data_IF_370238654434
#
_entry.id   IF_370238654434
#
_cell.length_a   1.000
_cell.length_b   1.000
_cell.length_c   1.000
_cell.angle_alpha   90.00
_cell.angle_beta   90.00
_cell.angle_gamma   90.00
#
_symmetry.space_group_name_H-M   'P 1'
#
loop_
_entity.id
_entity.type
_entity.pdbx_description
1 polymer ?
#
# COMPACT_ATOMS: atom_id res chain seq x y z
N UNK A 1 -10.68 16.60 -31.28
CA UNK A 1 -10.34 14.95 -31.10
C UNK A 1 -9.80 14.95 -29.18
N UNK A 2 -11.04 14.65 -28.19
CA UNK A 2 -10.89 14.42 -27.11
C UNK A 2 -10.26 13.09 -26.78
N UNK A 3 -8.82 13.65 -26.24
CA UNK A 3 -8.07 12.64 -25.65
C UNK A 3 -8.65 11.77 -24.37
N UNK A 4 -9.59 10.75 -24.28
CA UNK A 4 -10.00 10.05 -22.77
C UNK A 4 -8.95 9.10 -22.34
N UNK A 5 -8.01 10.14 -21.77
CA UNK A 5 -7.24 8.79 -20.95
C UNK A 5 -8.08 7.85 -20.16
N UNK A 6 -7.98 6.79 -20.80
CA UNK A 6 -9.13 5.59 -20.14
C UNK A 6 -7.74 5.36 -18.45
N UNK A 7 -8.53 5.76 -17.28
CA UNK A 7 -7.52 5.35 -16.22
C UNK A 7 -7.03 4.18 -15.84
N UNK A 8 -6.48 3.32 -16.12
CA UNK A 8 -6.07 2.04 -15.90
C UNK A 8 -6.87 1.61 -14.75
N UNK A 9 -7.94 0.77 -14.71
CA UNK A 9 -8.15 0.00 -13.31
C UNK A 9 -7.30 -0.50 -13.03
N UNK A 10 -6.42 -0.81 -11.84
CA UNK A 10 -5.77 -1.57 -11.03
C UNK A 10 -6.22 -2.54 -10.78
N UNK A 11 -6.57 -3.51 -11.07
CA UNK A 11 -7.38 -4.80 -10.53
C UNK A 11 -6.79 -5.51 -9.32
N UNK A 12 -7.50 -5.34 -8.47
CA UNK A 12 -6.97 -5.95 -6.80
C UNK A 12 -7.15 -7.26 -6.75
N UNK A 13 -5.59 -7.95 -6.73
CA UNK A 13 -5.44 -9.19 -6.87
C UNK A 13 -6.00 -9.57 -5.89
N UNK A 14 -6.56 -11.14 -6.28
CA UNK A 14 -7.39 -12.10 -5.48
C UNK A 14 -6.90 -12.07 -3.71
N UNK A 15 -5.95 -12.72 -3.40
CA UNK A 15 -5.32 -12.10 -1.98
C UNK A 15 -5.37 -11.49 -1.40
N UNK A 16 -5.68 -10.38 -1.88
CA UNK A 16 -5.74 -8.83 -0.88
C UNK A 16 -7.16 -8.57 -1.31
N UNK A 17 -8.36 -9.06 -1.68
CA UNK A 17 -9.69 -8.83 -1.20
C UNK A 17 -10.46 -8.77 -0.18
N UNK A 18 -9.94 -10.00 0.73
CA UNK A 18 -10.47 -9.89 2.07
C UNK A 18 -9.36 -9.24 3.23
N UNK A 19 -8.50 -8.18 3.03
CA UNK A 19 -8.01 -7.64 3.58
C UNK A 19 -8.66 -6.22 3.83
N UNK A 20 -8.92 -6.28 5.12
CA UNK A 20 -9.67 -4.82 5.89
C UNK A 20 -8.52 -3.83 6.56
N UNK A 21 -8.84 -2.46 6.93
CA UNK A 21 -7.85 -2.19 7.57
C UNK A 21 -8.53 -0.67 7.85
N UNK A 22 -7.45 -0.28 9.04
CA UNK A 22 -8.31 1.01 9.67
C UNK A 22 -6.90 1.88 10.26
N UNK A 23 -7.18 3.47 9.96
CA UNK A 23 -6.14 4.01 9.83
C UNK A 23 -6.36 4.75 11.42
N UNK A 24 -5.10 5.00 12.19
CA UNK A 24 -5.30 5.91 13.64
C UNK A 24 -4.42 6.57 13.42
N UNK A 25 -4.44 8.01 13.98
CA UNK A 25 -3.52 8.91 14.45
C UNK A 25 -2.74 8.43 15.44
N UNK A 26 -1.62 8.64 15.49
CA UNK A 26 -0.75 8.28 16.91
C UNK A 26 -0.83 9.77 17.51
N UNK A 27 -0.52 9.49 18.77
CA UNK A 27 -0.05 10.57 19.93
C UNK A 27 1.04 11.46 19.28
N UNK A 28 1.94 10.82 18.17
CA UNK A 28 2.67 11.74 17.56
C UNK A 28 2.22 12.35 16.47
N UNK A 29 1.09 12.74 15.93
CA UNK A 29 0.65 13.16 14.60
C UNK A 29 0.92 12.15 13.64
N UNK A 30 1.55 11.09 14.14
CA UNK A 30 1.85 10.03 13.18
C UNK A 30 0.67 9.03 12.86
N UNK A 31 0.45 9.09 11.46
CA UNK A 31 -0.45 7.60 10.34
C UNK A 31 0.11 6.42 10.28
N UNK A 32 -1.39 5.92 11.80
CA UNK A 32 -1.22 4.50 11.81
C UNK A 32 -2.22 4.03 10.87
N UNK A 33 -1.26 3.24 9.94
CA UNK A 33 -2.41 2.04 8.88
C UNK A 33 -2.28 0.68 9.67
N UNK A 34 -3.05 0.15 9.87
CA UNK A 34 -3.74 -1.38 10.55
C UNK A 34 -4.35 -2.37 8.99
N UNK A 35 -3.19 -3.45 8.87
CA UNK A 35 -4.04 -3.99 7.41
C UNK A 35 -4.56 -5.35 8.51
N UNK A 36 -5.42 -6.23 8.13
CA UNK A 36 -6.15 -7.50 8.61
C UNK A 36 -6.48 -8.23 7.41
N UNK A 37 -6.61 -9.49 7.79
CA UNK A 37 -7.27 -10.72 6.89
C UNK A 37 -6.36 -11.16 5.65
N UNK A 38 -5.54 -11.47 6.00
CA UNK A 38 -3.71 -11.83 5.13
C UNK A 38 -4.16 -13.58 5.56
N UNK A 39 -3.97 -13.92 4.29
CA UNK A 39 -3.79 -15.41 4.12
C UNK A 39 -2.35 -16.01 4.68
N UNK A 40 -1.79 -14.85 4.39
CA UNK A 40 -0.06 -15.26 4.71
C UNK A 40 0.64 -14.15 5.38
N UNK A 41 1.47 -14.39 6.79
CA UNK A 41 2.40 -13.23 7.07
C UNK A 41 3.01 -12.53 5.79
N UNK A 42 3.61 -13.53 5.00
CA UNK A 42 4.18 -13.15 3.72
C UNK A 42 4.24 -11.67 2.98
N UNK A 43 2.30 -12.06 2.94
CA UNK A 43 1.74 -10.76 1.86
C UNK A 43 1.72 -9.73 2.42
N UNK A 44 2.16 -9.26 3.44
CA UNK A 44 1.83 -7.63 4.10
C UNK A 44 3.12 -7.04 3.64
N UNK A 45 4.10 -7.11 3.54
CA UNK A 45 5.34 -6.65 2.43
C UNK A 45 4.43 -6.47 0.73
N UNK A 46 4.15 -7.59 0.40
CA UNK A 46 3.26 -7.19 -1.05
C UNK A 46 2.64 -6.19 -1.44
N UNK A 47 2.04 -6.26 -0.01
CA UNK A 47 0.39 -5.36 -0.02
C UNK A 47 1.00 -3.78 0.61
N UNK A 48 1.59 -3.43 1.27
CA UNK A 48 2.54 -2.65 1.59
C UNK A 48 2.78 -1.97 0.02
N UNK A 49 3.55 -2.56 -0.66
CA UNK A 49 3.72 -1.95 -1.58
C UNK A 49 2.96 -1.57 -2.38
N UNK A 50 1.64 -2.65 -3.13
CA UNK A 50 1.13 -2.63 -3.76
C UNK A 50 0.32 -1.12 -3.24
N UNK A 51 -0.20 -0.65 -1.94
CA UNK A 51 -0.85 0.75 -1.48
C UNK A 51 -0.08 1.30 -1.52
N UNK A 52 1.14 1.54 -1.41
CA UNK A 52 1.93 2.26 -1.27
C UNK A 52 2.46 3.29 -2.79
N UNK A 53 2.53 2.13 -4.35
CA UNK A 53 2.26 2.44 -5.57
C UNK A 53 1.53 2.99 -5.60
N UNK A 54 -0.07 2.79 -5.18
CA UNK A 54 -1.36 2.89 -5.66
C UNK A 54 -1.24 4.68 -5.18
N UNK A 55 -1.53 4.65 -3.36
CA UNK A 55 -1.39 6.29 -3.27
C UNK A 55 -0.45 7.41 -3.65
N UNK A 56 0.65 6.94 -4.55
CA UNK A 56 1.63 7.69 -5.05
C UNK A 56 2.72 7.72 -3.80
N UNK A 57 2.50 7.38 -2.59
CA UNK A 57 3.56 7.83 -1.51
C UNK A 57 4.87 7.39 -1.69
N UNK A 58 6.09 7.63 -1.03
CA UNK A 58 7.25 7.24 -0.84
C UNK A 58 6.81 6.98 0.20
N UNK A 59 7.62 5.47 0.80
CA UNK A 59 7.30 4.94 2.04
C UNK A 59 8.94 4.38 2.27
N UNK A 60 9.49 4.34 3.18
CA UNK A 60 10.62 3.73 3.78
C UNK A 60 10.51 2.27 4.18
N UNK A 61 11.01 1.36 3.25
CA UNK A 61 11.13 -0.11 3.75
C UNK A 61 12.37 -0.12 4.73
N UNK A 62 12.13 -0.35 5.71
CA UNK A 62 13.62 -0.77 7.27
C UNK A 62 14.47 -1.72 6.41
N UNK A 63 13.82 -2.31 5.42
CA UNK A 63 14.69 -3.95 4.97
C UNK A 63 15.13 -3.69 3.62
N UNK A 64 15.59 -2.01 3.14
CA UNK A 64 15.73 -1.90 1.87
C UNK A 64 16.41 -0.57 2.54
N UNK A 65 17.75 -0.89 2.89
CA UNK A 65 19.12 0.40 3.41
C UNK A 65 18.96 1.18 2.08
N UNK A 66 18.78 2.25 2.91
CA UNK A 66 19.37 3.71 1.53
C UNK A 66 20.50 3.83 0.88
N UNK A 67 20.55 3.03 -0.31
CA UNK A 67 21.65 3.67 -0.97
C UNK A 67 21.42 4.98 -2.14
N UNK A 68 21.64 5.73 -1.03
CA UNK A 68 22.08 7.31 -1.63
C UNK A 68 23.03 7.07 -3.29
N UNK A 69 22.45 7.88 -3.64
CA UNK A 69 23.34 7.98 -4.90
C UNK A 69 23.52 9.22 -5.15
#
# INVERSE_FOLDING_TARGET
MSNTRKKKQLEIPNKFKNVSGFTVTTFNNELMMVFNGFEDQDDLPEFADFVFQKINMKYWDKDKIPTVH
#
